data_IF_448144527089
#
_entry.id   IF_448144527089
#
_cell.length_a   1.000
_cell.length_b   1.000
_cell.length_c   1.000
_cell.angle_alpha   90.00
_cell.angle_beta   90.00
_cell.angle_gamma   90.00
#
_symmetry.space_group_name_H-M   'P 1'
#
loop_
_entity.id
_entity.type
_entity.pdbx_description
1 polymer ?
#
# COMPACT_ATOMS: atom_id res chain seq x y z
N UNK A 1 14.73 5.85 -3.19
CA UNK A 1 16.22 6.26 -2.98
C UNK A 1 16.96 5.40 -1.77
N UNK A 2 17.65 4.88 -2.74
CA UNK A 2 18.17 3.41 -1.72
C UNK A 2 19.41 3.78 -0.69
N UNK A 3 19.51 3.00 0.35
CA UNK A 3 20.80 3.80 1.26
C UNK A 3 22.29 3.23 0.66
N UNK A 4 23.07 3.33 1.04
CA UNK A 4 24.52 2.87 0.53
C UNK A 4 24.85 1.24 0.82
N UNK A 5 23.84 0.23 1.58
CA UNK A 5 23.75 -0.55 1.70
C UNK A 5 23.00 -1.28 0.48
N UNK A 6 22.13 -1.07 0.01
CA UNK A 6 21.44 -1.51 -0.78
C UNK A 6 22.14 -2.26 -2.55
N UNK A 7 22.56 -3.35 -2.39
CA UNK A 7 22.84 -4.00 -3.39
C UNK A 7 22.03 -3.42 -5.01
N UNK A 8 23.04 -3.16 -6.03
CA UNK A 8 22.12 -2.60 -7.03
C UNK A 8 22.40 -3.77 -8.04
N UNK A 9 20.25 -4.42 -8.50
CA UNK A 9 20.42 -5.05 -9.10
C UNK A 9 20.10 -4.43 -10.74
N UNK A 10 20.57 -5.55 -11.01
CA UNK A 10 21.01 -5.38 -12.89
C UNK A 10 19.69 -6.03 -13.52
N UNK A 11 18.82 -5.84 -15.00
CA UNK A 11 18.31 -6.89 -15.68
C UNK A 11 19.72 -7.79 -16.03
N UNK A 12 19.09 -8.98 -16.08
CA UNK A 12 19.70 -10.28 -16.64
C UNK A 12 18.86 -10.26 -18.23
N UNK A 13 19.62 -10.56 -19.18
CA UNK A 13 18.97 -10.82 -20.26
C UNK A 13 19.27 -12.22 -20.58
N UNK A 14 19.26 -12.78 -20.03
CA UNK A 14 19.32 -14.52 -19.43
C UNK A 14 17.85 -14.88 -19.14
N UNK A 15 17.17 -13.75 -18.60
CA UNK A 15 15.81 -14.29 -17.78
C UNK A 15 15.11 -14.05 -18.59
N UNK A 16 13.79 -14.20 -18.81
CA UNK A 16 12.73 -14.70 -19.52
C UNK A 16 11.76 -13.61 -19.06
N UNK A 17 11.77 -13.29 -18.36
CA UNK A 17 10.31 -12.47 -17.47
C UNK A 17 10.84 -11.84 -15.95
N UNK A 18 10.45 -10.54 -15.69
CA UNK A 18 10.81 -10.56 -14.07
C UNK A 18 9.50 -9.64 -13.51
N UNK A 19 9.48 -10.05 -12.38
CA UNK A 19 8.15 -10.01 -11.53
C UNK A 19 8.50 -9.13 -10.86
N UNK A 20 7.99 -7.94 -10.57
CA UNK A 20 7.90 -6.83 -9.42
C UNK A 20 6.60 -6.61 -8.75
N UNK A 21 7.07 -6.67 -6.86
CA UNK A 21 5.72 -6.68 -5.98
C UNK A 21 6.55 -5.77 -4.70
N UNK A 22 5.71 -4.78 -4.41
CA UNK A 22 6.10 -3.93 -3.19
C UNK A 22 5.51 -3.40 -2.00
N UNK A 23 6.13 -3.27 -0.53
CA UNK A 23 4.62 -3.44 0.40
C UNK A 23 5.89 -1.62 1.17
N UNK A 24 5.04 -0.83 1.51
CA UNK A 24 5.83 0.48 2.23
C UNK A 24 4.62 0.57 3.25
N UNK A 25 5.21 1.21 4.21
CA UNK A 25 6.97 1.48 4.79
C UNK A 25 7.55 -0.04 5.09
N UNK A 26 8.32 0.29 4.81
CA UNK A 26 9.27 -1.91 5.33
C UNK A 26 8.72 -1.90 6.68
N UNK A 27 8.46 -1.23 8.09
CA UNK A 27 8.25 -1.66 9.32
C UNK A 27 6.58 -2.58 8.98
N UNK A 28 5.95 -2.05 8.06
CA UNK A 28 4.84 -2.45 7.84
C UNK A 28 4.45 -3.91 6.98
N UNK A 29 5.84 -3.65 6.20
CA UNK A 29 6.06 -5.45 5.65
C UNK A 29 6.33 -6.44 6.49
N UNK A 30 5.70 -7.66 6.75
CA UNK A 30 6.08 -8.38 7.86
C UNK A 30 6.35 -9.79 6.57
N UNK A 31 6.29 -9.98 5.68
CA UNK A 31 6.43 -10.95 5.09
C UNK A 31 6.57 -10.46 3.25
N UNK A 32 7.34 -10.87 2.49
CA UNK A 32 7.08 -10.75 1.04
C UNK A 32 7.45 -11.46 0.29
N UNK A 33 7.53 -12.98 0.52
CA UNK A 33 7.73 -13.90 -0.15
C UNK A 33 6.58 -13.88 -1.23
N UNK A 34 7.16 -14.17 -2.33
CA UNK A 34 6.48 -14.31 -3.39
C UNK A 34 5.65 -15.94 -3.29
N UNK A 35 4.29 -15.62 -3.66
CA UNK A 35 3.39 -15.12 -4.22
C UNK A 35 2.85 -14.16 -3.05
N UNK A 36 2.92 -13.99 -2.52
CA UNK A 36 2.35 -13.78 -0.93
C UNK A 36 2.76 -12.20 -0.86
N UNK A 37 2.13 -11.01 -0.21
CA UNK A 37 2.78 -10.41 0.11
C UNK A 37 1.96 -10.08 1.75
N UNK A 38 2.38 -9.80 2.96
CA UNK A 38 1.50 -9.68 4.49
C UNK A 38 2.44 -8.32 4.71
N UNK A 39 1.12 -7.18 5.28
CA UNK A 39 1.17 -6.19 5.73
C UNK A 39 0.40 -5.62 6.69
N UNK A 40 1.46 -5.36 7.96
CA UNK A 40 0.58 -4.77 9.08
C UNK A 40 -0.12 -3.55 8.82
N UNK A 41 -1.56 -3.39 9.13
CA UNK A 41 -2.25 -1.83 9.04
C UNK A 41 -3.10 -1.75 9.83
N UNK A 42 -2.85 -0.63 10.33
CA UNK A 42 -3.29 0.18 11.71
C UNK A 42 -4.07 1.04 11.27
N UNK A 43 -5.09 0.95 12.19
CA UNK A 43 -6.73 2.28 11.98
C UNK A 43 -5.57 3.39 12.90
N UNK A 44 -4.73 3.52 13.47
CA UNK A 44 -4.52 4.79 14.18
C UNK A 44 -4.04 5.76 13.86
N UNK A 45 -4.67 6.99 14.02
CA UNK A 45 -4.88 8.28 13.24
C UNK A 45 -3.42 8.76 12.88
N UNK A 46 -3.25 9.44 11.81
CA UNK A 46 -2.11 10.49 11.52
C UNK A 46 -0.81 10.13 11.14
N UNK A 47 -0.27 10.12 12.46
CA UNK A 47 1.03 9.82 12.75
C UNK A 47 1.65 8.46 12.57
N UNK A 48 1.16 7.51 12.34
CA UNK A 48 1.76 6.06 11.70
C UNK A 48 1.67 5.91 10.45
N UNK A 49 1.39 6.13 9.43
CA UNK A 49 1.73 6.57 7.85
C UNK A 49 0.61 5.70 7.30
N UNK A 50 0.47 5.74 6.03
CA UNK A 50 -0.33 4.52 5.16
C UNK A 50 0.77 3.38 4.93
N UNK A 51 -0.28 2.42 4.86
CA UNK A 51 0.62 1.29 4.23
C UNK A 51 0.30 1.22 2.85
N UNK A 52 1.28 0.51 2.15
CA UNK A 52 1.25 1.23 0.84
C UNK A 52 1.61 -0.59 0.07
N UNK A 53 0.85 -0.76 -0.59
CA UNK A 53 1.32 -2.24 -1.52
C UNK A 53 1.35 -1.62 -3.20
N UNK A 54 1.75 -2.41 -4.06
CA UNK A 54 1.83 -2.43 -5.29
C UNK A 54 1.07 -3.69 -6.10
N UNK A 55 0.45 -2.97 -7.26
CA UNK A 55 -0.17 -4.50 -7.92
C UNK A 55 1.08 -5.68 -8.13
N UNK A 56 0.67 -7.09 -8.72
CA UNK A 56 2.14 -7.01 -9.46
C UNK A 56 2.06 -6.51 -10.39
N UNK A 57 3.51 -6.79 -10.92
CA UNK A 57 3.53 -6.52 -12.40
C UNK A 57 5.00 -7.04 -13.05
N UNK A 58 4.42 -7.68 -14.03
CA UNK A 58 5.21 -8.65 -15.05
C UNK A 58 6.03 -8.11 -16.07
N UNK A 59 7.28 -8.12 -16.11
CA UNK A 59 7.98 -7.38 -17.46
C UNK A 59 8.65 -8.86 -18.05
N UNK A 60 8.59 -8.83 -19.87
CA UNK A 60 9.02 -10.36 -20.43
C UNK A 60 9.91 -9.36 -21.42
N UNK A 61 10.31 -10.21 -21.44
CA UNK A 61 11.67 -10.06 -22.22
C UNK A 61 11.79 -9.43 -23.68
N UNK A 62 10.75 -9.54 -24.33
CA UNK A 62 10.10 -9.10 -25.67
C UNK A 62 9.67 -7.56 -25.28
N UNK A 63 9.39 -6.92 -24.17
CA UNK A 63 8.47 -6.18 -23.76
C UNK A 63 9.52 -4.67 -23.60
N UNK A 64 8.77 -3.81 -24.23
CA UNK A 64 9.45 -2.27 -24.33
C UNK A 64 10.13 -1.84 -22.83
N UNK A 65 9.64 -2.14 -21.72
CA UNK A 65 9.95 -1.71 -20.28
C UNK A 65 10.99 -3.14 -19.68
N UNK A 66 11.27 -3.83 -20.75
CA UNK A 66 12.77 -4.58 -20.68
C UNK A 66 13.90 -3.92 -20.45
N UNK A 67 14.93 -4.12 -19.31
CA UNK A 67 16.03 -3.47 -19.47
C UNK A 67 15.83 -1.90 -19.00
N UNK A 68 14.79 -1.51 -18.70
CA UNK A 68 14.19 -0.15 -18.35
C UNK A 68 13.88 -0.26 -17.05
N UNK A 69 13.81 1.67 -16.84
CA UNK A 69 13.57 1.84 -15.49
C UNK A 69 11.48 1.40 -15.45
N UNK A 70 11.56 0.92 -14.01
CA UNK A 70 10.14 0.05 -13.60
C UNK A 70 9.58 0.83 -12.60
N UNK A 71 8.90 1.51 -12.92
CA UNK A 71 7.49 2.50 -12.38
C UNK A 71 6.44 1.56 -11.87
N UNK A 72 6.52 1.27 -10.33
CA UNK A 72 6.05 0.91 -9.60
C UNK A 72 4.73 1.52 -8.80
N UNK A 73 3.22 1.26 -9.28
CA UNK A 73 2.19 2.70 -8.53
C UNK A 73 1.80 1.81 -7.56
N UNK A 74 2.18 2.63 -6.15
CA UNK A 74 1.46 2.10 -4.77
C UNK A 74 -0.06 2.45 -5.02
N UNK A 75 -0.71 1.71 -3.86
CA UNK A 75 -1.94 2.11 -3.49
C UNK A 75 -1.89 1.78 -1.95
N UNK A 76 -3.61 1.98 -1.88
CA UNK A 76 -3.32 2.63 -0.16
C UNK A 76 -4.10 1.05 0.34
N UNK A 77 -3.27 0.44 1.52
CA UNK A 77 -3.84 -0.33 2.30
C UNK A 77 -5.18 -0.19 3.14
N UNK A 78 -5.52 1.01 3.24
CA UNK A 78 -6.54 1.65 4.57
C UNK A 78 -6.89 2.95 3.68
N UNK A 79 -7.96 3.10 3.79
CA UNK A 79 -8.88 4.18 3.28
C UNK A 79 -8.86 5.50 4.11
N UNK A 80 -8.78 6.52 3.83
CA UNK A 80 -8.72 7.67 4.13
C UNK A 80 -10.31 8.48 4.17
N UNK A 81 -10.56 8.95 5.27
CA UNK A 81 -12.15 9.37 5.73
C UNK A 81 -11.90 11.12 5.69
N UNK A 82 -12.38 11.83 4.93
CA UNK A 82 -12.43 13.41 5.34
C UNK A 82 -13.63 13.51 5.80
N UNK A 83 -13.25 14.56 7.11
CA UNK A 83 -14.53 15.12 7.67
C UNK A 83 -14.75 16.36 7.53
N UNK A 84 -15.39 17.18 6.42
CA UNK A 84 -15.95 18.44 6.43
C UNK A 84 -16.89 19.31 7.16
N UNK A 85 -16.44 20.16 8.47
CA UNK A 85 -17.74 20.22 9.22
C UNK A 85 -17.84 22.05 8.36
N UNK A 86 -19.28 22.56 8.13
CA UNK A 86 -19.66 23.76 7.90
C UNK A 86 -20.57 24.26 9.14
N UNK A 87 -20.56 25.52 9.37
CA UNK A 87 -21.12 26.10 9.93
C UNK A 87 -21.78 27.05 9.58
N UNK A 88 -23.19 27.42 9.83
CA UNK A 88 -24.05 28.16 9.43
C UNK A 88 -24.28 29.63 10.41
N UNK A 89 -23.61 29.56 11.67
CA UNK A 89 -23.91 30.32 12.60
C UNK A 89 -23.25 31.63 12.36
N UNK A 90 -23.89 32.73 12.13
CA UNK A 90 -23.23 34.08 12.35
C UNK A 90 -22.11 34.07 13.09
N UNK A 91 -22.11 33.52 14.46
CA UNK A 91 -20.44 33.56 15.49
C UNK A 91 -19.79 32.16 15.06
N UNK A 92 -18.55 32.47 15.56
CA UNK A 92 -17.84 31.87 15.88
C UNK A 92 -17.86 30.50 16.64
N UNK A 93 -17.95 28.95 16.34
CA UNK A 93 -18.31 28.15 16.77
C UNK A 93 -16.31 27.35 16.53
N UNK A 94 -16.54 26.86 17.83
CA UNK A 94 -15.38 25.86 18.30
C UNK A 94 -16.24 24.74 18.19
N UNK A 95 -15.06 23.38 17.21
CA UNK A 95 -15.78 22.07 16.79
C UNK A 95 -14.82 21.80 17.82
N UNK A 96 -15.04 20.80 18.73
CA UNK A 96 -14.11 19.94 19.28
C UNK A 96 -14.78 18.15 19.69
N UNK A 97 -13.63 17.37 19.27
CA UNK A 97 -14.24 15.68 19.46
C UNK A 97 -14.97 15.33 18.62
N UNK A 98 -14.22 15.73 16.88
CA UNK A 98 -14.98 15.04 15.99
C UNK A 98 -14.90 13.35 15.79
N UNK A 99 -15.94 12.49 16.29
CA UNK A 99 -16.05 10.82 16.48
C UNK A 99 -16.24 10.47 15.16
N UNK A 100 -15.85 9.70 14.78
CA UNK A 100 -16.55 8.61 13.70
C UNK A 100 -17.15 6.97 14.53
N UNK A 101 -18.11 7.25 15.00
CA UNK A 101 -18.66 6.25 15.74
C UNK A 101 -19.46 4.94 14.86
N UNK A 102 -18.83 3.82 14.86
CA UNK A 102 -20.03 2.73 13.71
C UNK A 102 -21.37 2.49 14.36
N UNK A 103 -21.99 1.76 13.86
CA UNK A 103 -23.24 1.23 14.34
C UNK A 103 -22.74 0.50 15.26
N UNK A 104 -24.03 -0.06 16.31
CA UNK A 104 -23.83 -1.06 17.27
C UNK A 104 -23.06 -2.59 16.94
N UNK A 105 -23.41 -2.82 15.95
CA UNK A 105 -23.62 -4.19 14.69
C UNK A 105 -22.15 -4.08 14.18
N UNK A 106 -21.29 -2.79 13.99
CA UNK A 106 -20.22 -2.77 13.11
C UNK A 106 -18.71 -2.63 14.03
N UNK A 107 -17.91 -3.80 14.13
CA UNK A 107 -16.99 -3.68 14.31
C UNK A 107 -15.81 -3.44 13.77
N UNK A 108 -15.18 -1.91 13.86
CA UNK A 108 -13.85 -1.42 13.04
C UNK A 108 -12.37 -2.65 13.89
N UNK A 109 -11.50 -2.81 12.82
CA UNK A 109 -10.19 -3.13 13.29
C UNK A 109 -9.36 -2.23 13.49
N UNK A 110 -9.26 -1.82 14.72
CA UNK A 110 -7.72 -1.04 14.87
C UNK A 110 -6.26 -0.98 14.77
N UNK A 111 -6.35 -2.57 14.12
CA UNK A 111 -5.18 -3.17 13.71
C UNK A 111 -5.16 -4.48 13.19
N UNK A 112 -4.76 -4.89 11.98
CA UNK A 112 -4.86 -6.38 11.10
C UNK A 112 -3.63 -6.12 10.33
N UNK A 113 -3.90 -8.32 10.12
CA UNK A 113 -2.71 -8.18 9.43
C UNK A 113 -3.46 -8.33 7.93
N UNK A 114 -3.08 -7.80 6.47
CA UNK A 114 -3.33 -8.18 5.88
C UNK A 114 -2.48 -8.90 5.02
N UNK A 115 -2.72 -10.34 4.52
CA UNK A 115 -2.06 -11.09 3.46
C UNK A 115 -2.83 -11.02 2.03
N UNK A 116 -1.87 -10.58 1.15
CA UNK A 116 -2.36 -10.44 -0.32
C UNK A 116 -1.65 -11.77 -1.11
N UNK A 117 -3.08 -11.79 -2.05
CA UNK A 117 -2.14 -13.37 -2.69
C UNK A 117 -1.97 -12.78 -4.13
N UNK A 118 -0.71 -12.73 -4.83
CA UNK A 118 -0.40 -12.43 -6.35
C UNK A 118 -0.93 -13.23 -7.17
N UNK A 119 -1.58 -13.45 -8.35
CA UNK A 119 -1.83 -13.78 -9.23
C UNK A 119 -0.84 -13.11 -10.57
N UNK A 120 -0.01 -13.30 -10.59
CA UNK A 120 1.34 -12.92 -12.07
C UNK A 120 0.72 -13.42 -13.34
N UNK A 121 -0.22 -13.99 -13.08
CA UNK A 121 -0.72 -14.45 -14.72
C UNK A 121 -1.96 -13.24 -15.98
N UNK A 122 -2.83 -12.86 -14.22
CA UNK A 122 -3.97 -11.89 -13.85
C UNK A 122 -3.11 -10.66 -14.08
N UNK A 123 -2.07 -10.26 -12.98
CA UNK A 123 -1.33 -9.31 -13.00
C UNK A 123 -2.26 -9.00 -11.87
N UNK A 124 -3.14 -9.65 -10.80
CA UNK A 124 -4.02 -8.99 -9.98
C UNK A 124 -3.78 -9.62 -8.67
N UNK A 125 -4.04 -9.12 -7.76
CA UNK A 125 -4.44 -9.44 -5.88
C UNK A 125 -5.61 -9.73 -5.58
N UNK A 126 -5.60 -10.84 -4.82
CA UNK A 126 -6.69 -10.80 -4.12
C UNK A 126 -6.37 -11.06 -2.54
#
# INVERSE_FOLDING_TARGET
>A
VGTEEQEMKYWSYSADQYRFHAGAPLQRVKDITAPSLTLQVNATPLQDGTTLFTQPYVVKRGDAQFGNTVNLKFTYANCRVNVAVKCKAAQDVKVSDIKLTPPASVRYPISCTMQFSYDWSRQSIS
#
